data_IF_203822345632
#
_entry.id   IF_203822345632
#
_cell.length_a   1.000
_cell.length_b   1.000
_cell.length_c   1.000
_cell.angle_alpha   90.00
_cell.angle_beta   90.00
_cell.angle_gamma   90.00
#
_symmetry.space_group_name_H-M   'P 1'
#
loop_
_entity.id
_entity.type
_entity.pdbx_description
1 polymer ?
#
# COMPACT_ATOMS: atom_id res chain seq x y z
N UNK A 1 11.32 -2.51 20.52
CA UNK A 1 12.05 -2.00 19.50
C UNK A 1 11.34 -2.52 18.09
N UNK A 2 10.65 -2.56 16.99
CA UNK A 2 10.32 -3.37 16.33
C UNK A 2 11.49 -3.61 14.91
N UNK A 3 12.05 -4.84 14.96
CA UNK A 3 13.42 -5.25 13.64
C UNK A 3 13.23 -4.85 12.67
N UNK A 4 11.81 -4.78 12.05
CA UNK A 4 10.78 -4.50 10.81
C UNK A 4 10.92 -3.34 10.18
N UNK A 5 11.38 -1.47 11.14
CA UNK A 5 11.70 -0.79 10.38
C UNK A 5 12.42 -0.45 10.19
N UNK A 6 13.42 -1.18 9.81
CA UNK A 6 15.06 -1.47 9.39
C UNK A 6 15.25 -0.97 7.72
N UNK A 7 14.17 -0.92 6.62
CA UNK A 7 14.04 -1.66 5.27
C UNK A 7 13.62 -0.24 4.69
N UNK A 8 13.64 0.84 4.34
CA UNK A 8 13.07 1.50 3.76
C UNK A 8 14.58 1.60 2.81
N UNK A 9 14.01 1.51 1.80
CA UNK A 9 15.12 1.50 0.28
C UNK A 9 15.52 2.60 0.38
N UNK A 10 15.06 4.12 0.52
CA UNK A 10 16.10 5.04 0.35
C UNK A 10 16.20 5.95 2.02
N UNK A 11 15.73 5.20 2.75
CA UNK A 11 15.00 5.62 4.48
C UNK A 11 15.32 4.78 5.57
N UNK A 12 15.86 5.11 6.95
CA UNK A 12 15.59 4.61 7.74
C UNK A 12 14.51 4.94 8.60
N UNK A 13 13.39 4.51 8.49
CA UNK A 13 12.47 4.46 8.95
C UNK A 13 12.30 4.88 10.44
N UNK A 14 13.34 4.06 11.45
CA UNK A 14 13.55 3.99 12.95
C UNK A 14 14.41 5.91 13.36
N UNK A 15 15.14 6.28 12.14
CA UNK A 15 15.56 6.94 12.92
C UNK A 15 15.45 8.70 11.68
N UNK A 16 14.81 8.45 11.00
CA UNK A 16 14.27 9.48 9.98
C UNK A 16 13.30 10.52 10.73
N UNK A 17 13.45 11.84 10.93
CA UNK A 17 13.09 12.95 11.36
C UNK A 17 11.29 12.73 10.85
N UNK A 18 10.08 12.58 11.47
CA UNK A 18 8.66 13.05 10.60
C UNK A 18 8.47 14.19 11.04
N UNK A 19 7.90 14.79 10.05
CA UNK A 19 7.16 16.20 10.05
C UNK A 19 5.98 16.03 9.96
N UNK A 20 5.18 16.35 10.34
CA UNK A 20 3.66 16.60 10.97
C UNK A 20 2.78 17.26 9.53
N UNK A 21 2.07 17.16 8.98
CA UNK A 21 1.73 17.59 7.36
C UNK A 21 -0.04 17.98 8.02
N UNK A 22 -0.74 17.12 8.86
CA UNK A 22 -2.19 17.05 9.32
C UNK A 22 -2.35 15.77 9.64
N UNK A 23 -3.97 16.29 9.54
CA UNK A 23 -4.74 14.80 9.89
C UNK A 23 -5.60 14.36 9.36
N UNK A 24 -6.11 13.27 8.95
CA UNK A 24 -7.18 12.62 8.41
C UNK A 24 -7.93 11.72 8.85
N UNK A 25 -9.56 11.50 9.79
CA UNK A 25 -10.12 10.84 9.99
C UNK A 25 -9.74 10.81 11.55
N UNK A 26 -8.63 11.30 12.22
CA UNK A 26 -8.07 11.70 13.28
C UNK A 26 -6.72 10.52 13.31
N UNK A 27 -6.41 9.96 11.89
CA UNK A 27 -4.96 9.15 11.80
C UNK A 27 -4.08 10.53 11.51
N UNK A 28 -2.85 10.78 11.85
CA UNK A 28 -1.71 11.82 11.42
C UNK A 28 -1.28 11.41 10.57
N UNK A 29 -1.29 12.31 9.95
CA UNK A 29 -0.69 12.49 8.55
C UNK A 29 0.63 12.85 8.61
N UNK A 30 2.07 12.08 8.54
CA UNK A 30 3.51 12.38 8.60
C UNK A 30 3.81 12.69 7.04
N UNK A 31 5.15 12.56 7.01
CA UNK A 31 6.08 12.55 5.88
C UNK A 31 7.68 12.94 6.27
N UNK A 32 8.28 11.74 5.85
CA UNK A 32 9.78 12.07 5.94
C UNK A 32 10.15 13.62 4.87
N UNK A 33 11.74 13.92 5.39
CA UNK A 33 11.89 15.11 4.51
C UNK A 33 12.23 14.94 2.55
N UNK A 34 12.42 13.31 2.68
CA UNK A 34 12.62 13.39 1.63
C UNK A 34 11.21 12.83 0.83
N UNK A 35 9.93 12.86 1.89
CA UNK A 35 8.79 12.25 0.74
C UNK A 35 8.67 12.70 -0.81
N UNK A 36 8.94 14.41 -0.68
CA UNK A 36 8.88 15.03 -1.98
C UNK A 36 9.10 14.22 -2.89
N UNK A 37 10.52 13.63 -3.04
CA UNK A 37 11.40 12.69 -4.08
C UNK A 37 10.64 11.65 -4.61
N UNK A 38 9.02 11.30 -4.20
CA UNK A 38 8.30 9.92 -4.20
C UNK A 38 7.83 10.46 -6.11
N UNK A 39 7.44 11.17 -6.48
CA UNK A 39 7.23 11.43 -7.80
C UNK A 39 8.26 11.37 -8.67
N UNK A 40 9.48 12.12 -8.29
CA UNK A 40 10.65 12.02 -8.95
C UNK A 40 11.19 9.87 -9.33
N UNK A 41 10.78 9.95 -8.38
CA UNK A 41 11.32 8.05 -7.95
C UNK A 41 10.64 7.26 -8.93
N UNK A 42 9.43 7.55 -8.96
CA UNK A 42 8.37 6.78 -9.83
C UNK A 42 8.80 7.07 -11.11
N UNK A 43 8.52 8.48 -11.68
CA UNK A 43 8.83 8.94 -13.13
C UNK A 43 10.34 8.04 -13.68
N UNK A 44 11.33 7.97 -12.72
CA UNK A 44 12.61 7.48 -13.32
C UNK A 44 12.41 6.09 -13.33
N UNK A 45 12.05 5.54 -12.40
CA UNK A 45 11.66 3.88 -12.65
C UNK A 45 10.97 3.53 -13.59
N UNK A 46 9.85 4.56 -14.33
CA UNK A 46 9.38 3.81 -15.27
C UNK A 46 9.80 4.42 -16.39
N UNK A 47 10.55 5.55 -16.64
CA UNK A 47 10.94 6.12 -17.34
C UNK A 47 12.21 4.80 -18.26
N UNK A 48 12.82 4.78 -17.14
CA UNK A 48 13.93 3.06 -17.01
C UNK A 48 13.22 2.60 -18.14
N UNK A 49 12.09 1.69 -17.20
CA UNK A 49 11.71 0.69 -17.55
C UNK A 49 11.20 0.73 -19.06
N UNK A 50 10.75 2.21 -19.80
CA UNK A 50 10.39 2.02 -20.71
C UNK A 50 11.58 2.12 -22.17
N UNK A 51 12.93 2.64 -21.39
CA UNK A 51 14.11 2.28 -22.15
C UNK A 51 14.00 0.75 -23.19
N UNK A 52 13.37 -0.32 -22.38
CA UNK A 52 13.49 -1.62 -22.95
C UNK A 52 12.88 -1.72 -24.25
N UNK A 53 11.38 -0.97 -24.16
CA UNK A 53 10.85 -0.81 -25.46
C UNK A 53 11.22 0.55 -26.57
N UNK A 54 11.80 -0.35 -27.10
CA UNK A 54 12.35 0.26 -28.44
C UNK A 54 11.54 1.26 -29.59
N UNK A 55 10.53 1.06 -29.46
CA UNK A 55 9.14 1.60 -30.20
C UNK A 55 8.78 2.69 -29.83
N UNK A 56 9.36 3.02 -28.65
CA UNK A 56 8.30 4.44 -28.05
C UNK A 56 9.71 5.69 -28.24
N UNK A 57 8.96 6.54 -28.95
CA UNK A 57 10.23 7.81 -29.11
C UNK A 57 10.28 8.49 -27.61
N UNK A 58 11.00 9.51 -27.67
CA UNK A 58 11.22 10.02 -26.14
C UNK A 58 9.93 10.61 -25.99
N UNK A 59 9.27 11.39 -26.42
CA UNK A 59 7.86 12.07 -25.98
C UNK A 59 6.94 10.79 -25.51
N UNK A 60 7.19 10.28 -26.27
CA UNK A 60 6.09 8.93 -25.48
C UNK A 60 6.48 8.52 -24.29
N UNK A 61 7.89 8.46 -24.16
CA UNK A 61 8.41 7.76 -23.18
C UNK A 61 7.89 8.89 -21.78
N UNK A 62 8.43 10.17 -21.78
CA UNK A 62 8.19 11.27 -20.74
C UNK A 62 6.77 11.14 -20.52
N UNK A 63 5.92 11.11 -21.82
CA UNK A 63 4.57 11.05 -21.36
C UNK A 63 3.50 10.01 -20.52
N UNK A 64 4.32 8.54 -20.96
CA UNK A 64 3.90 7.89 -20.80
C UNK A 64 4.04 7.47 -18.95
N UNK A 65 5.44 8.30 -18.82
CA UNK A 65 6.00 8.17 -17.56
C UNK A 65 5.60 9.25 -16.35
N UNK A 66 5.45 10.01 -16.72
CA UNK A 66 4.37 11.70 -15.92
C UNK A 66 2.97 11.05 -15.43
N UNK A 67 2.51 10.26 -16.54
CA UNK A 67 0.97 9.93 -16.52
C UNK A 67 1.32 8.32 -15.68
N UNK A 68 2.28 7.79 -15.84
CA UNK A 68 1.96 6.54 -14.55
C UNK A 68 2.63 6.85 -13.35
N UNK A 69 3.36 8.28 -13.37
CA UNK A 69 3.73 8.73 -11.69
C UNK A 69 2.72 8.99 -10.92
N UNK A 70 1.17 10.15 -11.83
CA UNK A 70 0.10 10.31 -11.37
C UNK A 70 -0.54 9.53 -10.83
N UNK A 71 -0.47 8.02 -11.64
CA UNK A 71 -1.70 7.36 -11.24
C UNK A 71 -1.24 6.43 -10.55
N UNK A 72 0.41 6.20 -9.91
CA UNK A 72 0.58 5.63 -8.91
C UNK A 72 0.99 6.37 -7.46
N UNK A 73 1.08 7.63 -7.74
CA UNK A 73 0.59 8.30 -6.60
C UNK A 73 -1.19 8.31 -6.18
N UNK A 74 -1.83 8.34 -6.85
CA UNK A 74 -3.16 8.32 -6.50
C UNK A 74 -3.27 6.89 -6.15
N UNK A 75 -3.09 5.99 -6.71
CA UNK A 75 -2.98 4.60 -6.23
C UNK A 75 -2.55 4.44 -5.10
N UNK A 76 -1.52 5.01 -4.87
CA UNK A 76 -1.20 4.96 -3.17
C UNK A 76 -1.35 5.57 -2.22
N UNK A 77 -2.33 6.99 -2.80
CA UNK A 77 -3.04 7.55 -1.60
C UNK A 77 -4.27 6.65 -1.36
N UNK A 78 -5.09 6.37 -2.31
CA UNK A 78 -6.06 4.75 -2.50
C UNK A 78 -5.41 4.14 -1.28
N UNK A 79 -4.77 3.29 -1.35
CA UNK A 79 -4.11 2.07 -0.99
C UNK A 79 -3.84 2.62 1.36
N UNK A 80 -3.46 3.58 1.01
CA UNK A 80 -3.41 4.27 2.60
C UNK A 80 -4.84 4.34 3.34
N UNK A 81 -5.87 4.96 2.58
CA UNK A 81 -6.76 5.64 2.33
C UNK A 81 -7.68 4.04 3.09
N UNK A 82 -7.25 3.16 2.08
CA UNK A 82 -8.18 1.69 2.30
C UNK A 82 -7.73 1.14 3.93
N UNK A 83 -6.41 1.28 4.33
CA UNK A 83 -5.96 0.97 5.93
C UNK A 83 -6.31 2.13 6.80
N UNK A 84 -6.65 2.88 6.43
CA UNK A 84 -7.24 3.91 7.60
C UNK A 84 -8.95 3.88 7.61
N UNK A 85 -9.07 3.59 6.46
CA UNK A 85 -11.06 3.09 6.30
C UNK A 85 -11.20 1.45 7.01
N UNK A 86 -10.33 1.02 7.05
CA UNK A 86 -10.69 -0.79 7.21
C UNK A 86 -10.32 -0.39 9.02
N UNK A 87 -9.39 0.35 9.19
CA UNK A 87 -8.63 0.30 10.82
C UNK A 87 -9.84 1.09 11.52
N UNK A 88 -10.31 2.04 11.55
CA UNK A 88 -11.62 2.53 11.75
C UNK A 88 -12.50 1.38 12.07
N UNK A 89 -12.34 1.07 10.92
CA UNK A 89 -14.33 -0.24 10.64
C UNK A 89 -13.84 -0.79 11.91
N UNK A 90 -13.02 -1.75 11.83
CA UNK A 90 -12.18 -3.18 13.09
C UNK A 90 -12.02 -1.68 14.64
N UNK A 91 -12.34 -0.81 15.05
CA UNK A 91 -12.12 -0.24 16.18
C UNK A 91 -10.65 0.10 16.42
N UNK A 92 -10.03 -0.42 15.29
CA UNK A 92 -8.01 -0.24 16.07
C UNK A 92 -7.66 0.49 14.59
N UNK A 93 -7.76 1.95 14.15
CA UNK A 93 -7.07 2.69 13.37
C UNK A 93 -5.80 2.82 13.84
N UNK A 94 -4.40 2.92 12.54
CA UNK A 94 -3.27 3.04 12.87
C UNK A 94 -3.12 4.53 13.59
N UNK A 95 -2.33 5.10 14.02
CA UNK A 95 -1.67 6.64 14.98
C UNK A 95 -1.10 7.03 14.11
N UNK A 96 -0.64 7.14 12.92
CA UNK A 96 0.09 7.78 11.84
C UNK A 96 0.31 6.74 10.68
N UNK A 97 -0.18 7.93 9.41
CA UNK A 97 0.27 7.39 8.41
C UNK A 97 1.46 8.06 7.72
N UNK A 98 2.62 7.19 7.73
CA UNK A 98 4.04 8.21 7.24
C UNK A 98 4.56 8.04 5.47
N UNK A 99 4.53 8.58 4.98
CA UNK A 99 4.97 9.24 3.79
C UNK A 99 6.19 9.05 3.34
N UNK A 100 6.46 8.52 2.85
CA UNK A 100 8.17 8.26 2.42
C UNK A 100 8.31 8.35 0.79
N UNK A 101 9.56 8.27 0.33
CA UNK A 101 9.69 8.51 -0.56
C UNK A 101 9.09 7.19 -1.71
N UNK A 102 9.26 6.18 -0.96
CA UNK A 102 8.76 5.66 -1.90
C UNK A 102 8.07 4.01 -1.94
N UNK A 103 7.18 4.31 -0.61
CA UNK A 103 5.81 3.93 -0.12
C UNK A 103 5.30 4.60 1.09
N UNK A 104 4.08 4.23 1.40
CA UNK A 104 3.57 5.23 3.18
C UNK A 104 3.50 3.81 4.16
N UNK A 105 3.60 3.87 5.01
CA UNK A 105 3.54 3.22 6.12
C UNK A 105 2.75 3.50 7.23
N UNK A 106 1.77 2.65 7.86
CA UNK A 106 0.83 2.39 8.89
C UNK A 106 1.78 2.63 10.00
N UNK A 107 1.51 3.26 10.65
CA UNK A 107 2.47 3.32 11.89
C UNK A 107 1.73 3.04 13.72
N UNK A 108 1.81 2.49 14.02
CA UNK A 108 1.24 1.85 14.85
C UNK A 108 2.34 1.74 16.34
N UNK A 109 1.83 2.59 17.46
CA UNK A 109 2.31 2.60 18.86
C UNK A 109 1.83 1.87 19.73
N UNK A 110 3.14 1.63 20.57
CA UNK A 110 2.94 0.54 21.77
C UNK A 110 2.78 -0.91 21.28
N UNK A 111 2.48 -2.22 22.20
CA UNK A 111 2.23 -3.83 21.77
C UNK A 111 1.42 -3.95 21.13
N UNK A 112 1.54 -4.45 19.84
CA UNK A 112 0.57 -4.41 18.65
C UNK A 112 0.04 -6.44 19.10
N UNK A 113 0.99 -7.13 19.92
CA UNK A 113 0.83 -8.61 19.81
C UNK A 113 -0.72 -8.97 20.53
N UNK A 114 -0.92 -8.37 21.61
CA UNK A 114 -2.43 -8.12 22.09
C UNK A 114 -3.69 -8.59 21.51
N UNK A 115 -3.58 -8.09 20.03
CA UNK A 115 -4.71 -7.70 19.21
C UNK A 115 -4.61 -8.69 18.52
N UNK A 116 -6.18 -9.90 17.99
CA UNK A 116 -6.83 -10.78 17.72
C UNK A 116 -6.17 -10.73 16.16
N UNK A 117 -5.95 -12.04 15.45
CA UNK A 117 -5.62 -11.93 14.30
C UNK A 117 -6.68 -11.52 13.16
N UNK A 118 -7.69 -11.24 13.16
CA UNK A 118 -8.62 -11.08 12.35
C UNK A 118 -8.35 -9.24 12.30
N UNK A 119 -8.01 -8.92 13.01
CA UNK A 119 -7.88 -7.43 13.63
C UNK A 119 -6.46 -6.95 12.63
N UNK A 120 -5.26 -8.06 12.71
CA UNK A 120 -4.21 -7.23 12.09
C UNK A 120 -4.71 -7.94 10.33
N UNK A 121 -5.49 -8.62 9.62
CA UNK A 121 -6.13 -9.34 8.84
C UNK A 121 -6.34 -7.90 7.90
N UNK A 122 -7.90 -7.84 8.97
CA UNK A 122 -8.91 -6.60 8.47
C UNK A 122 -7.80 -5.42 8.67
N UNK A 123 -6.95 -4.86 8.62
CA UNK A 123 -6.10 -3.72 8.67
C UNK A 123 -5.09 -3.47 7.72
N UNK A 124 -4.91 -4.91 7.04
CA UNK A 124 -4.14 -5.18 6.32
C UNK A 124 -4.56 -5.21 5.08
N UNK A 125 -5.75 -5.75 4.88
CA UNK A 125 -6.72 -6.45 3.81
C UNK A 125 -6.79 -4.75 3.26
N UNK A 126 -7.36 -4.26 4.18
CA UNK A 126 -7.47 -2.50 3.27
C UNK A 126 -7.37 -1.69 2.50
N UNK A 127 -6.10 -1.63 2.51
CA UNK A 127 -5.85 -1.11 1.51
C UNK A 127 -5.80 -1.87 0.11
N UNK A 128 -5.56 -2.92 0.13
CA UNK A 128 -5.15 -3.82 -0.90
C UNK A 128 -6.85 -3.65 -1.85
N UNK A 129 -7.96 -4.23 -0.96
CA UNK A 129 -9.35 -4.44 -1.10
C UNK A 129 -9.90 -3.12 -1.90
N UNK A 130 -9.49 -1.56 -1.53
CA UNK A 130 -10.44 -0.99 -1.98
C UNK A 130 -9.43 0.13 -3.12
N UNK A 131 -7.44 -0.63 -2.99
CA UNK A 131 -7.43 -0.81 -4.64
C UNK A 131 -8.05 -1.61 -5.84
N UNK A 132 -8.48 -2.87 -5.57
CA UNK A 132 -8.79 -3.60 -6.24
C UNK A 132 -10.48 -2.83 -6.49
N UNK A 133 -11.22 -2.52 -5.41
CA UNK A 133 -12.32 -2.02 -5.38
C UNK A 133 -12.47 -1.17 -7.08
N UNK A 134 -11.50 0.18 -6.41
CA UNK A 134 -11.21 1.43 -7.43
C UNK A 134 -10.94 0.95 -8.59
N UNK A 135 -10.46 -0.20 -9.44
CA UNK A 135 -9.95 -0.82 -10.29
C UNK A 135 -11.49 -1.03 -11.25
N UNK A 136 -12.21 -1.78 -10.30
CA UNK A 136 -13.60 -2.26 -10.93
C UNK A 136 -14.41 -1.41 -11.10
N UNK A 137 -14.41 -0.32 -10.42
CA UNK A 137 -15.56 1.00 -9.98
C UNK A 137 -14.81 1.90 -11.99
N UNK A 138 -13.47 2.09 -12.12
CA UNK A 138 -12.75 2.74 -13.27
C UNK A 138 -13.21 1.94 -14.31
N UNK A 139 -12.62 0.47 -14.48
CA UNK A 139 -13.43 -0.59 -15.44
C UNK A 139 -14.58 -0.40 -15.90
N UNK A 140 -16.07 -0.83 -15.14
CA UNK A 140 -17.00 -0.08 -15.32
C UNK A 140 -17.48 1.11 -16.10
N UNK A 141 -16.82 1.96 -15.65
CA UNK A 141 -16.92 3.46 -15.79
C UNK A 141 -16.33 3.78 -16.86
N UNK A 142 -15.45 3.12 -17.53
CA UNK A 142 -14.43 3.24 -19.06
C UNK A 142 -15.46 2.49 -20.05
N UNK A 143 -15.84 1.44 -19.97
CA UNK A 143 -16.26 0.74 -20.82
C UNK A 143 -15.28 0.11 -21.64
N UNK A 144 -15.64 -0.40 -22.73
CA UNK A 144 -15.10 -0.80 -23.84
C UNK A 144 -13.81 0.55 -24.48
N UNK A 145 -13.59 1.72 -24.67
CA UNK A 145 -13.07 2.78 -25.37
C UNK A 145 -12.15 3.35 -24.29
N UNK A 146 -11.76 3.12 -23.06
CA UNK A 146 -11.33 3.22 -22.09
C UNK A 146 -10.22 4.36 -22.36
N UNK A 147 -9.95 5.65 -21.61
CA UNK A 147 -8.93 6.54 -22.25
C UNK A 147 -7.88 5.61 -21.48
N UNK A 148 -6.30 6.33 -22.28
CA UNK A 148 -4.85 5.87 -21.71
C UNK A 148 -4.97 6.19 -19.81
N UNK A 149 -6.00 7.30 -19.49
CA UNK A 149 -5.63 7.49 -18.04
C UNK A 149 -6.35 6.26 -17.50
N UNK A 150 -7.65 6.06 -17.91
CA UNK A 150 -8.55 5.45 -17.17
C UNK A 150 -7.70 3.22 -17.04
N UNK A 151 -7.37 3.25 -18.47
CA UNK A 151 -6.59 1.99 -18.70
C UNK A 151 -5.02 1.63 -17.95
N UNK A 152 -4.42 2.97 -17.59
CA UNK A 152 -3.51 2.55 -16.39
C UNK A 152 -4.11 2.62 -14.89
N UNK A 153 -4.70 3.65 -14.93
CA UNK A 153 -5.77 3.53 -13.47
C UNK A 153 -5.85 2.02 -13.26
N UNK A 154 -6.69 1.56 -13.45
CA UNK A 154 -7.14 -0.37 -13.77
C UNK A 154 -5.86 -1.07 -13.55
N UNK A 155 -4.71 -0.70 -14.23
CA UNK A 155 -3.89 -1.54 -14.28
C UNK A 155 -2.85 -1.22 -13.13
N UNK A 156 -2.43 -0.44 -12.64
CA UNK A 156 -2.17 0.46 -11.18
C UNK A 156 -2.42 -0.25 -10.27
N UNK A 157 -3.87 -0.03 -9.82
CA UNK A 157 -4.58 -0.42 -8.74
C UNK A 157 -4.93 -1.70 -8.83
N UNK A 158 -4.86 -2.84 -9.85
CA UNK A 158 -4.90 -4.39 -10.04
C UNK A 158 -3.50 -4.54 -8.97
N UNK A 159 -2.58 -3.67 -10.07
CA UNK A 159 -0.68 -4.34 -9.42
C UNK A 159 -1.08 -4.43 -7.82
N UNK A 160 -1.18 -3.01 -7.34
CA UNK A 160 -1.36 -2.82 -5.73
C UNK A 160 -2.26 -3.41 -5.01
N UNK A 161 -3.23 -4.09 -5.46
CA UNK A 161 -4.61 -4.83 -4.87
C UNK A 161 -4.31 -6.54 -5.00
N UNK A 162 -3.67 -6.89 -6.24
CA UNK A 162 -3.49 -8.16 -6.17
C UNK A 162 -1.98 -8.25 -5.86
N UNK A 163 -1.15 -7.35 -5.95
CA UNK A 163 0.57 -7.56 -5.26
C UNK A 163 0.40 -7.66 -4.27
N UNK A 164 -0.91 -6.70 -3.58
CA UNK A 164 -0.85 -6.15 -1.68
C UNK A 164 -1.06 -7.50 -0.90
N UNK A 165 -1.47 -8.29 -1.69
CA UNK A 165 -2.27 -9.60 -1.49
C UNK A 165 -1.20 -10.80 -0.96
N UNK A 166 -0.58 -10.64 -1.98
CA UNK A 166 0.94 -11.52 -2.03
C UNK A 166 1.48 -12.06 -0.66
N UNK A 167 1.98 -13.21 -0.35
CA UNK A 167 3.10 -13.74 0.99
C UNK A 167 4.25 -13.34 0.92
N UNK A 168 4.55 -12.42 0.07
CA UNK A 168 5.85 -11.60 0.66
C UNK A 168 5.81 -10.53 1.50
N UNK A 169 7.45 -10.45 2.28
CA UNK A 169 8.10 -10.18 3.42
C UNK A 169 7.73 -8.69 3.22
N UNK A 170 6.88 -7.44 3.98
CA UNK A 170 7.02 -5.97 4.12
C UNK A 170 5.74 -5.54 3.16
N UNK A 171 5.47 -6.33 3.02
CA UNK A 171 3.62 -5.76 2.17
C UNK A 171 2.81 -6.74 3.14
N UNK A 172 1.34 -6.14 2.87
CA UNK A 172 0.05 -6.35 3.56
C UNK A 172 -0.07 -7.78 3.51
N UNK A 173 -0.13 -8.31 2.03
CA UNK A 173 -0.31 -9.90 2.07
C UNK A 173 0.68 -10.47 3.35
N UNK A 174 1.75 -10.64 3.77
CA UNK A 174 2.52 -11.26 4.48
C UNK A 174 2.03 -11.11 6.34
N UNK A 175 1.14 -10.02 6.26
CA UNK A 175 0.74 -9.94 7.50
C UNK A 175 -0.26 -10.88 7.54
N UNK A 176 -1.52 -10.90 5.98
CA UNK A 176 -2.57 -11.41 5.81
C UNK A 176 -2.51 -13.01 5.95
N UNK A 177 -1.16 -13.44 5.20
CA UNK A 177 -1.36 -14.66 5.13
C UNK A 177 -0.99 -15.59 6.46
N UNK A 178 0.75 -14.70 7.39
CA UNK A 178 0.47 -14.84 8.66
C UNK A 178 0.06 -15.09 9.43
N UNK A 179 -1.31 -14.08 9.27
CA UNK A 179 -2.13 -14.41 10.45
C UNK A 179 -3.16 -15.19 10.16
N UNK A 180 -3.93 -15.90 8.85
CA UNK A 180 -4.23 -16.84 8.54
C UNK A 180 -3.99 -18.19 8.85
N UNK A 181 -2.95 -18.58 8.87
CA UNK A 181 -1.72 -19.42 8.96
C UNK A 181 -1.87 -19.81 10.49
N UNK A 182 -2.15 -18.66 11.42
CA UNK A 182 -2.77 -18.50 12.97
C UNK A 182 -3.81 -19.14 13.02
N UNK A 183 -4.75 -18.37 12.67
CA UNK A 183 -6.10 -19.11 12.73
C UNK A 183 -6.65 -20.26 12.35
N UNK A 184 -5.74 -20.68 11.26
CA UNK A 184 -6.32 -22.29 11.22
C UNK A 184 -5.22 -23.09 12.02
N UNK A 185 -4.26 -22.92 12.57
CA UNK A 185 -3.56 -24.16 13.50
C UNK A 185 -3.95 -23.80 14.50
N UNK A 186 -4.18 -22.86 15.42
CA UNK A 186 -4.99 -22.21 16.65
C UNK A 186 -6.46 -23.02 16.76
N UNK A 187 -7.11 -23.45 15.70
CA UNK A 187 -8.38 -24.00 15.86
C UNK A 187 -8.08 -25.77 15.49
N UNK A 188 -6.90 -26.28 14.58
CA UNK A 188 -6.47 -27.26 14.89
C UNK A 188 -6.28 -27.67 16.56
N UNK A 189 -5.30 -26.76 16.84
CA UNK A 189 -5.14 -27.02 18.14
C UNK A 189 -5.94 -27.21 19.48
N UNK A 190 -7.39 -26.60 19.09
CA UNK A 190 -8.64 -26.60 20.19
C UNK A 190 -9.36 -28.03 20.15
N UNK A 191 -8.97 -29.02 18.90
CA UNK A 191 -10.08 -29.63 18.58
C UNK A 191 -9.17 -31.40 19.30
N UNK A 192 -7.99 -31.05 18.77
CA UNK A 192 -7.06 -32.29 19.11
C UNK A 192 -7.32 -32.57 21.33
N UNK A 193 -7.27 -31.56 21.87
CA UNK A 193 -7.37 -31.31 23.50
C UNK A 193 -8.80 -31.93 24.30
N UNK A 194 -9.92 -31.66 23.23
CA UNK A 194 -11.30 -32.66 23.56
C UNK A 194 -11.17 -34.27 22.99
N UNK A 195 -10.27 -34.50 22.59
CA UNK A 195 -10.38 -35.73 22.62
C UNK A 195 -9.73 -36.91 23.35
#
# INVERSE_FOLDING_TARGET
MHKHLRYGVLENLSQVRRVRLGQLWGVALLATPIAWLSPVVFFALHFLLNLLNTQLTLNQRLAQSLLFTLVVELASAIHALGHIISGKLVGSAMDALLITATRYVNVYEGDQTGFPSRIHIARAAGGPLLNLLAAGIAYTVAGSNGSAFATRFIAINLFFGLGGLLPLPSIDGGVIWREVWRLVMDDGRRTTDDR
#
